data_IF_866337200026
#
_entry.id   IF_866337200026
#
_cell.length_a   1.000
_cell.length_b   1.000
_cell.length_c   1.000
_cell.angle_alpha   90.00
_cell.angle_beta   90.00
_cell.angle_gamma   90.00
#
_symmetry.space_group_name_H-M   'P 1'
#
loop_
_entity.id
_entity.type
_entity.pdbx_description
1 polymer ?
#
# COMPACT_ATOMS: atom_id res chain seq x y z
N UNK A 1 15.33 -3.60 -18.39
CA UNK A 1 13.96 -3.12 -17.63
C UNK A 1 13.60 -3.72 -16.62
N UNK A 2 12.32 -3.56 -15.96
CA UNK A 2 12.55 -4.49 -14.47
C UNK A 2 11.61 -5.88 -15.41
N UNK A 3 11.32 -6.88 -14.63
CA UNK A 3 10.46 -7.96 -15.08
C UNK A 3 9.43 -8.43 -13.87
N UNK A 4 9.30 -7.85 -12.79
CA UNK A 4 8.41 -8.03 -12.30
C UNK A 4 7.42 -6.91 -11.93
N UNK A 5 5.92 -7.10 -11.75
CA UNK A 5 5.00 -6.30 -11.48
C UNK A 5 5.13 -5.36 -11.17
N UNK A 6 5.91 -4.72 -9.75
CA UNK A 6 6.20 -3.59 -9.41
C UNK A 6 7.18 -2.44 -10.51
N UNK A 7 7.05 -1.40 -10.97
CA UNK A 7 7.75 -0.57 -12.11
C UNK A 7 7.94 0.76 -11.70
N UNK A 8 7.33 1.48 -10.75
CA UNK A 8 7.45 2.57 -10.07
C UNK A 8 8.85 2.55 -9.18
N UNK A 9 9.33 3.67 -10.13
CA UNK A 9 10.59 3.66 -9.30
C UNK A 9 11.27 3.72 -7.59
N UNK A 10 10.08 5.07 -7.55
CA UNK A 10 10.15 5.30 -6.10
C UNK A 10 10.23 4.48 -4.74
N UNK A 11 8.75 3.59 -5.40
CA UNK A 11 8.29 2.57 -4.33
C UNK A 11 9.38 1.43 -4.88
N UNK A 12 9.86 0.81 -5.84
CA UNK A 12 11.18 0.43 -6.18
C UNK A 12 12.23 0.22 -5.08
N UNK A 13 12.33 1.32 -4.98
CA UNK A 13 13.44 2.35 -4.50
C UNK A 13 13.32 2.37 -2.46
N UNK A 14 12.33 2.36 -2.52
CA UNK A 14 11.66 2.64 -0.81
C UNK A 14 11.89 0.95 -0.35
N UNK A 15 11.07 0.27 -0.91
CA UNK A 15 10.99 -1.38 -0.91
C UNK A 15 12.11 -1.96 -0.72
N UNK A 16 13.24 -1.71 -1.74
CA UNK A 16 14.66 -2.20 -1.87
C UNK A 16 15.74 -1.76 -0.43
N UNK A 17 15.01 -1.01 0.01
CA UNK A 17 15.74 -0.10 1.20
C UNK A 17 15.16 -0.78 2.42
N UNK A 18 14.01 -0.94 2.75
CA UNK A 18 13.44 -1.38 4.17
C UNK A 18 14.41 -2.40 4.76
N UNK A 19 14.28 -2.03 6.00
CA UNK A 19 15.00 -3.80 7.02
C UNK A 19 13.24 -3.87 7.65
N UNK A 20 14.08 -4.91 8.56
CA UNK A 20 13.23 -5.63 9.53
C UNK A 20 12.54 -4.47 10.46
N UNK A 21 10.86 -4.49 10.68
CA UNK A 21 10.37 -3.99 11.34
C UNK A 21 9.98 -2.68 10.91
N UNK A 22 10.52 -2.09 9.13
CA UNK A 22 9.92 -0.72 9.00
C UNK A 22 8.57 -0.92 7.89
N UNK A 23 7.99 0.41 8.28
CA UNK A 23 6.22 0.31 7.95
C UNK A 23 6.11 1.08 6.73
N UNK A 24 5.40 0.46 5.69
CA UNK A 24 5.02 1.46 4.77
C UNK A 24 3.67 1.03 4.77
N UNK A 25 2.94 2.55 4.59
CA UNK A 25 1.48 3.09 4.60
C UNK A 25 1.35 2.89 2.89
N UNK A 26 0.04 2.42 2.87
CA UNK A 26 -0.72 2.81 1.78
C UNK A 26 -2.24 3.14 2.04
N UNK A 27 -2.14 4.90 1.93
CA UNK A 27 -3.39 5.91 2.41
C UNK A 27 -4.58 5.29 0.98
N UNK A 28 -5.49 6.08 1.49
CA UNK A 28 -6.31 6.78 0.10
C UNK A 28 -6.04 8.43 0.19
N UNK A 29 -6.93 8.76 -1.47
CA UNK A 29 -6.74 10.12 -1.08
C UNK A 29 -6.81 11.44 -0.34
N UNK A 30 -7.43 10.71 0.43
CA UNK A 30 -7.66 12.05 1.89
C UNK A 30 -6.94 12.47 2.75
N UNK A 31 -6.09 10.90 3.54
CA UNK A 31 -5.33 10.63 4.54
C UNK A 31 -4.40 11.51 4.56
N UNK A 32 -3.84 12.40 5.72
CA UNK A 32 -2.97 13.47 5.71
C UNK A 32 -1.51 12.35 5.78
N UNK A 33 -0.45 13.51 5.71
CA UNK A 33 0.43 12.77 6.02
C UNK A 33 1.54 13.15 6.91
N UNK A 34 2.04 12.92 7.79
CA UNK A 34 2.97 13.68 8.95
C UNK A 34 4.01 14.10 8.34
N UNK A 35 4.70 15.32 8.81
CA UNK A 35 5.65 15.96 8.53
C UNK A 35 7.09 14.97 8.55
N UNK A 36 8.09 14.94 7.38
CA UNK A 36 8.88 14.26 7.08
C UNK A 36 8.84 12.76 7.28
N UNK A 37 7.68 12.34 6.95
CA UNK A 37 7.62 10.66 6.11
C UNK A 37 7.02 11.11 4.67
N UNK A 38 7.60 10.43 4.04
CA UNK A 38 8.18 10.51 2.42
C UNK A 38 6.41 9.78 2.07
N UNK A 39 6.27 10.87 0.80
CA UNK A 39 5.02 10.88 0.06
C UNK A 39 5.24 10.46 -1.09
N UNK A 40 4.77 9.21 -1.63
CA UNK A 40 4.34 8.55 -3.00
C UNK A 40 3.53 8.75 -3.66
N UNK A 41 3.10 9.79 -3.82
CA UNK A 41 1.67 10.19 -4.74
C UNK A 41 1.56 9.51 -5.84
N UNK A 42 0.58 8.40 -5.82
CA UNK A 42 0.51 7.59 -7.10
C UNK A 42 -1.04 7.77 -7.90
N UNK A 43 -1.73 8.77 -7.06
CA UNK A 43 -3.34 8.97 -7.57
C UNK A 43 -3.14 10.14 -8.87
N UNK A 44 -3.48 9.46 -9.61
CA UNK A 44 -3.85 10.14 -11.24
C UNK A 44 -5.48 10.98 -11.40
N UNK A 45 -6.26 10.05 -11.06
CA UNK A 45 -7.69 10.91 -10.81
C UNK A 45 -8.88 9.94 -9.51
N UNK A 46 -10.08 10.13 -9.27
CA UNK A 46 -10.50 9.35 -8.09
C UNK A 46 -10.73 8.22 -8.57
N UNK A 47 -10.70 7.41 -7.95
CA UNK A 47 -10.18 5.53 -7.69
C UNK A 47 -9.39 4.93 -8.81
N UNK A 48 -7.82 5.91 -9.19
CA UNK A 48 -7.14 4.96 -10.28
C UNK A 48 -5.87 5.64 -9.71
N UNK A 49 -4.55 5.04 -9.55
CA UNK A 49 -5.01 3.46 -9.34
C UNK A 49 -5.94 2.70 -8.29
N UNK A 50 -6.50 1.96 -8.70
CA UNK A 50 -7.15 1.44 -7.25
C UNK A 50 -6.77 0.94 -5.85
N UNK A 51 -6.88 0.85 -4.47
CA UNK A 51 -6.20 0.25 -3.61
C UNK A 51 -6.45 -0.99 -3.60
N UNK A 52 -6.38 -2.42 -4.32
CA UNK A 52 -6.18 -3.81 -4.41
C UNK A 52 -5.03 -3.57 -4.92
N UNK A 53 -5.22 -2.96 -6.42
CA UNK A 53 -4.24 -3.07 -7.37
C UNK A 53 -2.72 -2.72 -6.89
N UNK A 54 -3.25 -1.48 -6.16
CA UNK A 54 -1.69 -0.87 -5.48
C UNK A 54 -1.10 -1.97 -4.26
N UNK A 55 -1.88 -2.50 -3.44
CA UNK A 55 -1.30 -3.37 -2.53
C UNK A 55 -1.35 -4.63 -3.37
N UNK A 56 -1.45 -4.97 -4.27
CA UNK A 56 -1.39 -6.81 -5.07
C UNK A 56 -0.09 -6.25 -5.56
N UNK A 57 0.54 -5.10 -5.64
CA UNK A 57 1.77 -4.74 -6.53
C UNK A 57 2.66 -4.70 -5.77
N UNK A 58 2.28 -4.06 -4.60
CA UNK A 58 3.31 -3.90 -3.27
C UNK A 58 4.05 -5.07 -2.62
N UNK A 59 2.73 -6.11 -2.52
CA UNK A 59 3.22 -7.01 -1.65
C UNK A 59 3.39 -8.61 -3.00
N UNK A 60 4.33 -7.69 -3.95
CA UNK A 60 4.76 -8.43 -5.26
C UNK A 60 6.15 -8.57 -4.49
N UNK A 61 6.44 -7.55 -3.74
CA UNK A 61 7.88 -7.57 -3.37
C UNK A 61 8.45 -7.33 -1.95
N UNK A 62 7.62 -6.94 -1.55
CA UNK A 62 7.23 -6.37 0.11
C UNK A 62 6.80 -7.46 0.84
N UNK A 63 7.93 -7.72 2.09
CA UNK A 63 7.48 -9.27 2.60
C UNK A 63 7.14 -8.39 3.75
N UNK A 64 5.65 -9.11 4.51
CA UNK A 64 4.94 -8.43 5.26
C UNK A 64 4.90 -9.57 6.54
N UNK A 65 5.15 -9.21 7.68
CA UNK A 65 5.14 -9.83 8.89
C UNK A 65 3.69 -9.66 9.25
N UNK A 66 3.27 -8.35 9.53
CA UNK A 66 1.59 -7.78 9.91
C UNK A 66 1.57 -6.30 9.19
N UNK A 67 0.08 -6.05 9.29
CA UNK A 67 -0.59 -4.96 9.21
C UNK A 67 -1.62 -5.04 10.16
N UNK A 68 -1.86 -3.54 10.30
CA UNK A 68 -2.63 -2.28 10.79
C UNK A 68 -3.79 -1.76 10.31
N UNK A 69 -4.84 -2.07 10.68
CA UNK A 69 -6.17 -1.36 9.90
C UNK A 69 -6.99 -0.23 10.80
N UNK A 70 -7.37 0.71 10.02
CA UNK A 70 -8.20 1.64 10.99
C UNK A 70 -9.72 0.82 11.30
N UNK A 71 -10.10 0.77 12.42
CA UNK A 71 -11.26 -0.22 13.37
C UNK A 71 -12.45 0.36 12.36
N UNK A 72 -12.68 1.62 11.75
CA UNK A 72 -13.46 2.14 11.45
C UNK A 72 -13.59 1.51 9.84
N UNK A 73 -12.91 0.97 9.55
CA UNK A 73 -13.02 -0.04 8.04
C UNK A 73 -13.77 -1.19 8.36
N UNK A 74 -13.98 -2.26 9.71
CA UNK A 74 -14.72 -2.83 9.94
C UNK A 74 -16.46 -2.45 10.06
N UNK A 75 -16.80 -1.31 10.23
CA UNK A 75 -17.70 -0.83 10.35
C UNK A 75 -18.45 -0.05 8.94
N UNK A 76 -17.42 0.36 8.36
CA UNK A 76 -17.95 0.81 6.90
C UNK A 76 -17.84 -0.67 5.74
N UNK A 77 -17.07 -1.43 6.07
CA UNK A 77 -16.64 -2.18 4.98
C UNK A 77 -16.39 -2.19 3.45
N UNK A 78 -15.26 -0.94 3.11
CA UNK A 78 -14.93 -0.69 2.06
C UNK A 78 -14.93 -1.70 0.90
N UNK A 79 -14.84 -1.48 -0.22
CA UNK A 79 -14.10 -2.31 -0.82
C UNK A 79 -12.52 -3.07 -0.88
N UNK A 80 -11.53 -2.26 -0.70
CA UNK A 80 -10.36 -2.14 0.15
C UNK A 80 -10.68 -3.76 1.15
N UNK A 81 -11.37 -3.49 2.04
CA UNK A 81 -11.04 -4.52 3.20
C UNK A 81 -11.40 -5.88 2.43
N UNK A 82 -12.44 -6.56 1.69
CA UNK A 82 -12.18 -7.38 0.93
C UNK A 82 -11.47 -8.04 0.49
N UNK A 83 -10.52 -7.15 0.28
CA UNK A 83 -9.05 -7.67 -0.53
C UNK A 83 -8.56 -7.88 0.53
N UNK A 84 -7.95 -6.87 1.86
CA UNK A 84 -6.77 -7.25 2.78
C UNK A 84 -7.47 -9.06 3.41
N UNK A 85 -9.08 -8.90 3.32
CA UNK A 85 -9.55 -10.06 4.51
C UNK A 85 -8.84 -11.55 3.21
N UNK A 86 -8.76 -11.36 1.84
CA UNK A 86 -8.38 -12.33 1.23
C UNK A 86 -7.18 -12.96 1.42
N UNK A 87 -5.65 -11.91 2.11
CA UNK A 87 -4.88 -12.61 2.23
C UNK A 87 -4.68 -13.28 3.39
N UNK A 88 -5.90 -13.18 4.19
CA UNK A 88 -5.89 -13.97 5.88
C UNK A 88 -5.60 -15.34 5.16
N UNK A 89 -4.78 -16.13 4.77
CA UNK A 89 -4.87 -17.28 4.65
C UNK A 89 -4.92 -18.02 6.12
#
# INVERSE_FOLDING_TARGET
MKKTPLLNVALSRTIAGMGHGDILVIGDAGLPVPPGVELIDLAITPGLPDFASVLRVVLSELQVERHVLAEEMQKVVPPALVEIERLKG
#
